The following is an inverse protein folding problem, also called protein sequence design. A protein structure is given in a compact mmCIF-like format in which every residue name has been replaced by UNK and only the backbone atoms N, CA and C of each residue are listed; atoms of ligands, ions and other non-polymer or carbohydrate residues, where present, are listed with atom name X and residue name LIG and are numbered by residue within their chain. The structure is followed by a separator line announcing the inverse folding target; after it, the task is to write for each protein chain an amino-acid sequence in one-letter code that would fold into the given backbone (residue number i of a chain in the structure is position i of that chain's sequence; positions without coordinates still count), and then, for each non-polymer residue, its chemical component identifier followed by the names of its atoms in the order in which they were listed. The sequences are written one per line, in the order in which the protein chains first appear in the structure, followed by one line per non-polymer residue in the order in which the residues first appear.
data_IF_598631439782
#
_entry.id   IF_598631439782
#
_cell.length_a   1.000
_cell.length_b   1.000
_cell.length_c   1.000
_cell.angle_alpha   90.00
_cell.angle_beta   90.00
_cell.angle_gamma   90.00
#
_symmetry.space_group_name_H-M   'P 1'
#
loop_
_entity.id
_entity.type
_entity.pdbx_description
1 polymer ?
#
# COMPACT_ATOMS: atom_id res chain seq x y z
N UNK A 1 16.22 9.07 9.66
CA UNK A 1 17.41 9.09 8.15
C UNK A 1 16.84 8.18 6.82
N UNK A 2 17.10 8.79 5.82
CA UNK A 2 17.02 7.98 4.56
C UNK A 2 18.13 7.01 4.26
N UNK A 3 18.01 6.07 3.91
CA UNK A 3 18.88 4.84 3.55
C UNK A 3 18.94 5.60 2.20
N UNK A 4 20.42 5.01 1.65
CA UNK A 4 20.63 5.30 -0.04
C UNK A 4 20.51 4.00 -0.28
N UNK A 5 19.07 3.69 -0.76
CA UNK A 5 18.79 2.59 -1.47
C UNK A 5 17.19 2.31 -2.24
N UNK A 6 17.44 1.58 -3.15
CA UNK A 6 16.22 1.62 -3.92
C UNK A 6 15.23 0.34 -3.40
N UNK A 7 14.18 0.38 -3.64
CA UNK A 7 12.86 -1.18 -4.04
C UNK A 7 12.40 -0.82 -5.52
N UNK A 8 12.40 -2.41 -5.91
CA UNK A 8 11.22 -1.69 -7.42
C UNK A 8 10.37 -3.65 -6.86
N UNK A 9 9.38 -3.30 -6.76
CA UNK A 9 8.52 -4.86 -6.73
C UNK A 9 7.68 -5.15 -8.15
N UNK A 10 8.27 -6.46 -8.12
CA UNK A 10 7.45 -6.73 -9.50
C UNK A 10 5.86 -7.37 -9.28
N UNK A 11 5.72 -7.81 -7.55
CA UNK A 11 4.50 -8.32 -7.81
C UNK A 11 4.27 -8.48 -6.08
N UNK A 12 3.25 -9.17 -5.14
CA UNK A 12 3.27 -8.92 -4.25
C UNK A 12 4.25 -10.44 -3.14
N UNK A 13 5.52 -10.81 -4.10
CA UNK A 13 5.79 -11.87 -3.97
C UNK A 13 7.28 -11.72 -4.01
N UNK A 14 7.79 -11.14 -4.70
CA UNK A 14 8.97 -11.02 -5.48
C UNK A 14 9.19 -9.13 -5.34
N UNK A 15 10.93 -8.85 -5.18
CA UNK A 15 11.29 -7.59 -6.16
C UNK A 15 12.78 -7.77 -5.82
N UNK A 16 13.10 -6.12 -5.61
CA UNK A 16 14.85 -5.97 -6.02
C UNK A 16 14.66 -4.67 -5.07
N UNK A 17 16.20 -4.97 -4.51
CA UNK A 17 16.86 -4.03 -3.72
C UNK A 17 18.36 -3.33 -4.36
N UNK A 18 18.49 -2.39 -4.51
CA UNK A 18 19.42 -1.65 -5.07
C UNK A 18 20.35 -0.94 -3.31
N UNK A 19 21.30 -1.55 -3.09
CA UNK A 19 22.15 -1.17 -2.23
C UNK A 19 23.31 -1.10 -2.20
N UNK A 20 24.30 0.06 -1.83
CA UNK A 20 25.80 -0.25 -2.31
C UNK A 20 26.44 -1.03 -3.58
N UNK A 21 25.58 -0.17 -4.30
CA UNK A 21 25.95 -0.90 -5.41
C UNK A 21 25.91 -2.10 -5.85
N UNK A 22 24.83 -2.83 -5.36
CA UNK A 22 24.31 -4.45 -5.54
C UNK A 22 22.97 -4.31 -5.73
N UNK A 23 22.58 -5.49 -6.30
CA UNK A 23 21.20 -5.89 -6.51
C UNK A 23 20.89 -7.13 -5.72
N UNK A 24 19.71 -6.92 -5.23
CA UNK A 24 19.26 -8.32 -4.36
C UNK A 24 18.08 -8.35 -4.75
N UNK A 25 18.07 -10.05 -4.89
CA UNK A 25 16.32 -10.02 -5.23
C UNK A 25 15.81 -10.52 -3.85
N UNK A 26 14.94 -9.90 -3.97
CA UNK A 26 13.75 -9.97 -2.44
C UNK A 26 12.54 -11.12 -2.62
N UNK A 27 12.27 -11.98 -1.95
CA UNK A 27 10.97 -13.00 -2.29
C UNK A 27 10.14 -13.04 -0.99
N UNK A 28 9.47 -13.38 -1.46
CA UNK A 28 8.57 -13.63 0.26
C UNK A 28 8.61 -15.54 0.28
N UNK A 29 8.66 -15.58 1.35
CA UNK A 29 8.64 -17.23 1.96
C UNK A 29 8.27 -17.92 1.09
N UNK A 30 8.45 -19.18 0.64
CA UNK A 30 7.91 -20.60 0.09
C UNK A 30 7.04 -21.15 0.89
N UNK A 31 6.06 -21.41 0.48
CA UNK A 31 4.61 -22.03 1.30
C UNK A 31 3.61 -20.64 1.77
N UNK A 32 4.20 -19.59 1.86
CA UNK A 32 3.20 -18.56 2.07
C UNK A 32 1.89 -18.40 1.09
N UNK A 33 0.41 -18.67 2.08
CA UNK A 33 -0.36 -18.80 1.25
C UNK A 33 -0.97 -17.17 0.75
N UNK A 34 -1.76 -17.59 -0.82
CA UNK A 34 -1.61 -16.38 -1.49
C UNK A 34 -2.54 -15.23 -1.50
N UNK A 35 -3.74 -15.33 -0.58
CA UNK A 35 -4.49 -14.20 0.21
C UNK A 35 -3.17 -13.80 1.29
N UNK A 36 -2.74 -14.14 2.07
CA UNK A 36 -1.88 -13.68 3.04
C UNK A 36 -0.46 -12.97 1.95
N UNK A 37 -0.26 -13.80 0.65
CA UNK A 37 0.51 -12.72 -0.20
C UNK A 37 0.47 -11.29 -0.45
N UNK A 38 -1.11 -10.97 -0.58
CA UNK A 38 -1.92 -10.34 -0.94
C UNK A 38 -2.55 -9.32 0.38
N UNK A 39 -1.89 -9.63 1.47
CA UNK A 39 -2.26 -8.95 2.67
C UNK A 39 -3.47 -8.71 3.38
N UNK A 40 -4.56 -9.74 2.82
CA UNK A 40 -6.02 -9.81 3.54
C UNK A 40 -6.09 -10.49 5.15
N UNK A 41 -5.13 -11.67 5.57
CA UNK A 41 -4.62 -11.84 6.50
C UNK A 41 -4.21 -10.72 7.31
N UNK A 42 -3.35 -9.88 7.23
CA UNK A 42 -3.22 -8.72 8.19
C UNK A 42 -3.62 -7.81 8.41
N UNK A 43 -4.66 -7.53 7.09
CA UNK A 43 -5.34 -7.01 7.35
C UNK A 43 -6.60 -7.42 8.13
N UNK A 44 -7.35 -8.38 8.07
CA UNK A 44 -8.11 -8.68 8.90
C UNK A 44 -7.91 -8.50 10.53
N UNK A 45 -6.49 -9.34 10.49
CA UNK A 45 -5.73 -9.22 11.78
C UNK A 45 -6.14 -7.77 12.65
N UNK A 46 -5.85 -6.78 11.72
CA UNK A 46 -5.86 -5.67 12.34
C UNK A 46 -7.65 -4.81 12.48
N UNK A 47 -8.60 -5.47 11.27
CA UNK A 47 -9.41 -4.83 11.79
C UNK A 47 -10.17 -5.73 12.67
N UNK A 48 -10.26 -6.98 13.69
CA UNK A 48 -10.37 -7.93 14.70
C UNK A 48 -10.18 -7.07 15.65
N UNK A 49 -8.60 -6.43 15.88
CA UNK A 49 -8.11 -5.68 17.10
C UNK A 49 -8.98 -4.21 17.41
N UNK A 50 -9.34 -3.69 15.95
CA UNK A 50 -10.47 -2.71 16.10
C UNK A 50 -11.35 -2.75 16.45
N UNK A 51 -12.43 -3.60 16.17
CA UNK A 51 -13.66 -4.36 16.42
C UNK A 51 -13.72 -4.50 18.42
N UNK A 52 -12.46 -5.06 18.93
CA UNK A 52 -12.16 -5.54 20.26
C UNK A 52 -12.47 -4.47 21.38
N UNK A 53 -11.20 -3.63 20.56
CA UNK A 53 -10.91 -1.98 21.20
C UNK A 53 -12.09 -1.33 21.14
N UNK A 54 -13.00 -1.48 20.34
CA UNK A 54 -14.02 -0.14 19.94
C UNK A 54 -13.01 1.37 19.34
N UNK A 55 -11.77 1.22 18.82
CA UNK A 55 -11.46 2.31 18.88
C UNK A 55 -10.33 2.35 17.04
N UNK A 56 -10.63 3.39 16.29
CA UNK A 56 -9.45 3.05 15.21
C UNK A 56 -8.72 4.86 15.29
N UNK A 57 -7.58 4.22 15.10
CA UNK A 57 -6.22 5.13 15.15
C UNK A 57 -6.95 6.49 14.10
N UNK A 58 -7.15 7.49 14.59
CA UNK A 58 -7.62 8.94 13.81
C UNK A 58 -6.55 8.86 12.77
N UNK A 59 -5.03 8.39 12.23
CA UNK A 59 -4.35 8.57 11.54
C UNK A 59 -4.79 7.71 10.12
N UNK A 60 -5.60 6.72 10.51
CA UNK A 60 -5.99 6.22 9.68
C UNK A 60 -7.39 6.40 8.84
N UNK A 61 -8.60 6.89 9.78
CA UNK A 61 -9.18 7.83 9.45
C UNK A 61 -9.09 9.03 8.77
N UNK A 62 -8.05 9.64 9.01
CA UNK A 62 -7.67 11.24 7.54
C UNK A 62 -7.20 10.53 6.43
N UNK A 63 -6.08 9.46 6.60
CA UNK A 63 -5.82 8.15 5.44
C UNK A 63 -7.17 8.02 4.72
N UNK A 64 -8.12 7.37 4.94
CA UNK A 64 -9.29 7.07 4.35
C UNK A 64 -10.07 8.40 3.66
N UNK A 65 -10.44 9.26 4.46
CA UNK A 65 -10.88 10.79 3.92
C UNK A 65 -9.90 11.02 3.12
N UNK A 66 -8.62 11.45 3.20
CA UNK A 66 -7.34 11.95 2.11
C UNK A 66 -7.75 11.35 0.81
N UNK A 67 -7.66 10.22 0.95
CA UNK A 67 -7.41 9.07 -0.44
C UNK A 67 -8.44 8.90 -0.96
N UNK A 68 -9.91 9.10 -0.48
CA UNK A 68 -11.20 9.11 -1.33
C UNK A 68 -11.14 10.89 -2.05
N UNK A 69 -11.10 11.92 -0.76
CA UNK A 69 -10.64 13.83 -1.40
C UNK A 69 -9.66 13.19 -3.00
N UNK A 70 -8.77 13.00 -2.59
CA UNK A 70 -7.83 13.08 -3.50
C UNK A 70 -8.43 12.57 -5.12
N UNK A 71 -9.28 11.20 -5.05
CA UNK A 71 -9.39 10.07 -6.05
C UNK A 71 -10.25 11.26 -6.58
N UNK A 72 -11.64 12.00 -5.38
CA UNK A 72 -12.71 12.96 -6.31
C UNK A 72 -11.34 14.15 -7.47
N UNK A 73 -10.63 14.41 -6.80
CA UNK A 73 -9.92 15.49 -7.50
C UNK A 73 -9.75 15.34 -8.48
N UNK A 74 -8.60 14.08 -8.43
CA UNK A 74 -8.58 13.47 -9.90
C UNK A 74 -9.02 13.37 -11.05
N UNK A 75 -10.63 12.70 -10.63
CA UNK A 75 -11.52 12.06 -11.08
C UNK A 75 -11.94 13.95 -11.90
N UNK A 76 -12.54 14.77 -10.97
CA UNK A 76 -12.65 15.92 -11.42
C UNK A 76 -11.99 16.58 -12.51
N UNK A 77 -10.90 17.01 -12.27
CA UNK A 77 -9.94 17.38 -13.22
C UNK A 77 -9.76 16.75 -14.38
N UNK A 78 -9.48 15.33 -14.49
CA UNK A 78 -9.74 14.60 -15.73
C UNK A 78 -11.05 14.95 -16.38
N UNK A 79 -12.15 14.96 -16.00
CA UNK A 79 -13.46 15.18 -16.47
C UNK A 79 -13.94 16.57 -16.98
N UNK A 80 -13.19 17.99 -16.66
CA UNK A 80 -13.28 19.35 -17.00
C UNK A 80 -12.56 19.24 -18.25
N UNK A 81 -11.36 18.58 -17.92
CA UNK A 81 -10.11 18.67 -19.37
C UNK A 81 -10.69 17.81 -20.22
N UNK A 82 -11.82 16.85 -20.70
CA UNK A 82 -12.24 16.15 -21.01
C UNK A 82 -13.30 17.11 -22.05
N UNK A 83 -14.32 17.45 -20.93
CA UNK A 83 -15.63 18.21 -21.59
C UNK A 83 -14.91 19.80 -22.34
N UNK A 84 -13.83 20.41 -21.55
CA UNK A 84 -13.37 21.34 -22.17
C UNK A 84 -12.80 21.54 -23.68
N UNK A 85 -12.30 19.99 -23.84
CA UNK A 85 -12.39 19.85 -25.68
C UNK A 85 -13.55 19.88 -26.52
#
# INVERSE_FOLDING_TARGET
CYANQAFEFDSFVEGKLWQDNQERKLNLKDWTPMLTSKGFHAMLFDWFKVVESGKLATSTVQRNIASHQLAEQIYQRIEQAVHCN
#
